data_IF_199855739750
#
_entry.id   IF_199855739750
#
_cell.length_a   1.000
_cell.length_b   1.000
_cell.length_c   1.000
_cell.angle_alpha   90.00
_cell.angle_beta   90.00
_cell.angle_gamma   90.00
#
_symmetry.space_group_name_H-M   'P 1'
#
loop_
_entity.id
_entity.type
_entity.pdbx_description
1 polymer ?
#
# COMPACT_ATOMS: atom_id res chain seq x y z
N UNK A 1 4.70 -20.85 -12.96
CA UNK A 1 5.57 -21.32 -11.36
C UNK A 1 5.92 -19.84 -10.92
N UNK A 2 5.28 -19.21 -9.82
CA UNK A 2 5.35 -17.99 -9.06
C UNK A 2 6.59 -18.24 -8.31
N UNK A 3 7.74 -17.78 -9.00
CA UNK A 3 8.99 -17.52 -8.53
C UNK A 3 8.78 -16.22 -7.31
N UNK A 4 8.13 -16.89 -6.15
CA UNK A 4 8.11 -16.41 -4.54
C UNK A 4 8.76 -17.47 -3.83
N UNK A 5 9.77 -17.12 -3.51
CA UNK A 5 10.87 -18.23 -2.31
C UNK A 5 11.45 -17.16 -1.85
N UNK A 6 10.43 -16.96 -0.77
CA UNK A 6 11.27 -16.27 0.43
C UNK A 6 12.23 -16.53 0.90
N UNK A 7 13.36 -16.54 0.57
CA UNK A 7 14.57 -17.64 1.09
C UNK A 7 15.11 -16.48 2.74
N UNK A 8 14.79 -16.76 3.67
CA UNK A 8 15.31 -16.62 5.19
C UNK A 8 16.07 -17.52 5.12
N UNK A 9 17.10 -16.80 5.85
CA UNK A 9 18.11 -18.02 6.62
C UNK A 9 18.68 -17.42 7.93
N UNK A 10 19.12 -18.06 8.65
CA UNK A 10 19.34 -17.43 9.98
C UNK A 10 21.09 -17.14 9.52
N UNK A 11 21.69 -15.55 10.52
CA UNK A 11 22.76 -14.61 10.21
C UNK A 11 21.95 -13.39 8.89
N UNK A 12 21.29 -13.95 7.81
CA UNK A 12 20.54 -12.98 6.84
C UNK A 12 20.12 -11.59 7.41
N UNK A 13 20.58 -10.67 6.50
CA UNK A 13 20.20 -8.97 7.06
C UNK A 13 18.80 -8.95 6.19
N UNK A 14 18.17 -8.27 6.99
CA UNK A 14 16.45 -8.08 6.67
C UNK A 14 16.35 -6.52 7.35
N UNK A 15 15.06 -6.19 6.58
CA UNK A 15 14.39 -4.91 6.96
C UNK A 15 13.49 -5.45 7.61
N UNK A 16 13.21 -4.70 8.95
CA UNK A 16 11.68 -5.36 9.33
C UNK A 16 11.00 -3.74 9.86
N UNK A 17 9.89 -3.43 9.23
CA UNK A 17 8.97 -2.36 9.10
C UNK A 17 8.15 -2.32 10.67
N UNK A 18 8.93 -1.68 11.87
CA UNK A 18 8.02 -2.01 13.23
C UNK A 18 6.72 -0.80 12.50
N UNK A 19 5.47 -2.01 13.01
CA UNK A 19 4.15 -1.68 12.69
C UNK A 19 4.11 0.10 13.48
N UNK A 20 4.60 0.08 14.87
CA UNK A 20 4.76 1.29 15.61
C UNK A 20 5.36 2.65 14.90
N UNK A 21 6.45 2.24 13.98
CA UNK A 21 7.36 3.39 13.49
C UNK A 21 8.87 3.38 14.67
N UNK A 22 8.79 3.15 15.73
CA UNK A 22 9.54 3.33 16.56
C UNK A 22 11.21 2.41 16.41
N UNK A 23 10.96 1.50 15.97
CA UNK A 23 12.14 0.52 16.13
C UNK A 23 12.54 -0.15 14.11
N UNK A 24 12.15 1.00 13.37
CA UNK A 24 11.92 0.61 11.61
C UNK A 24 13.35 0.03 11.33
N UNK A 25 13.78 -0.43 10.67
CA UNK A 25 15.25 -0.75 10.62
C UNK A 25 15.64 -2.37 10.16
N UNK A 26 17.47 -2.33 10.09
CA UNK A 26 18.06 -2.73 10.15
C UNK A 26 18.31 -3.92 10.67
N UNK A 27 17.68 -5.18 10.53
CA UNK A 27 18.22 -6.70 11.74
C UNK A 27 18.68 -7.93 11.20
N UNK A 28 19.19 -8.37 11.74
CA UNK A 28 20.09 -9.76 11.51
C UNK A 28 19.02 -11.07 11.90
N UNK A 29 18.63 -12.16 11.33
CA UNK A 29 17.58 -13.34 11.56
C UNK A 29 18.30 -13.80 12.58
N UNK A 30 18.12 -14.34 13.82
CA UNK A 30 18.47 -14.60 14.88
C UNK A 30 17.73 -16.48 14.64
N UNK A 31 16.94 -16.93 14.67
CA UNK A 31 16.04 -17.62 14.49
C UNK A 31 15.06 -17.84 13.56
N UNK A 32 14.63 -18.95 13.11
CA UNK A 32 13.81 -19.09 12.76
C UNK A 32 12.72 -20.17 12.70
N UNK A 33 11.69 -20.21 13.75
CA UNK A 33 10.69 -21.56 14.31
C UNK A 33 10.03 -22.11 12.96
N UNK A 34 10.36 -22.63 12.31
CA UNK A 34 9.98 -23.61 11.35
C UNK A 34 8.96 -24.42 12.00
N UNK A 35 7.74 -24.67 10.80
CA UNK A 35 6.46 -25.42 11.44
C UNK A 35 7.01 -27.24 11.41
N UNK A 36 6.33 -27.72 12.12
CA UNK A 36 6.49 -29.18 12.35
C UNK A 36 6.78 -29.92 10.91
N UNK A 37 6.25 -29.27 9.52
CA UNK A 37 7.12 -29.86 8.22
C UNK A 37 8.04 -29.86 7.69
N UNK A 38 8.77 -28.48 8.43
CA UNK A 38 9.94 -27.97 8.76
C UNK A 38 9.61 -26.60 7.27
N UNK A 39 8.52 -26.29 7.17
CA UNK A 39 8.31 -25.19 5.72
C UNK A 39 8.85 -23.74 6.31
N UNK A 40 8.97 -23.09 5.67
CA UNK A 40 8.91 -21.47 5.99
C UNK A 40 7.48 -20.65 5.02
N UNK A 41 7.09 -20.36 5.51
CA UNK A 41 5.67 -20.25 5.45
C UNK A 41 5.63 -18.41 5.90
N UNK A 42 4.79 -17.81 4.93
CA UNK A 42 4.90 -16.45 5.40
C UNK A 42 4.70 -15.80 6.85
N UNK A 43 3.74 -16.76 7.53
CA UNK A 43 3.22 -16.73 9.48
C UNK A 43 4.40 -17.23 10.12
N UNK A 44 5.03 -17.71 9.33
CA UNK A 44 6.36 -18.59 9.81
C UNK A 44 7.13 -17.16 11.05
N UNK A 45 7.30 -17.48 12.27
CA UNK A 45 7.91 -16.44 13.03
C UNK A 45 9.13 -16.96 13.38
N UNK A 46 10.27 -15.23 12.93
CA UNK A 46 11.21 -15.03 12.67
C UNK A 46 11.71 -14.51 13.96
N UNK A 47 12.55 -14.81 14.81
CA UNK A 47 13.26 -13.93 15.77
C UNK A 47 14.58 -13.17 14.99
N UNK A 48 14.47 -11.31 15.17
CA UNK A 48 15.50 -10.53 14.39
C UNK A 48 15.75 -9.94 15.74
N UNK A 49 17.33 -9.34 15.35
CA UNK A 49 18.07 -8.73 16.68
C UNK A 49 18.81 -7.72 15.90
N UNK A 50 18.89 -6.63 16.13
CA UNK A 50 20.00 -5.08 15.74
C UNK A 50 21.17 -4.93 16.83
N UNK A 51 21.43 -6.25 17.89
CA UNK A 51 22.27 -5.71 18.65
C UNK A 51 21.85 -4.85 20.16
N UNK A 52 20.58 -4.02 19.94
CA UNK A 52 20.10 -3.66 20.97
C UNK A 52 18.91 -4.03 21.08
N UNK A 53 17.85 -4.50 20.38
CA UNK A 53 16.32 -4.71 20.36
C UNK A 53 16.16 -6.15 19.78
N UNK A 54 15.39 -6.89 20.39
CA UNK A 54 15.10 -7.95 19.82
C UNK A 54 13.55 -8.14 19.27
N UNK A 55 13.22 -8.59 18.33
CA UNK A 55 11.63 -9.50 17.95
C UNK A 55 11.23 -10.37 17.61
N UNK A 56 10.18 -10.36 17.62
CA UNK A 56 9.41 -11.72 17.15
C UNK A 56 8.42 -11.18 15.62
N UNK A 57 8.94 -11.47 14.72
CA UNK A 57 8.33 -11.31 13.50
C UNK A 57 7.25 -12.18 12.54
N UNK A 58 6.60 -12.04 12.14
CA UNK A 58 5.75 -12.70 10.73
C UNK A 58 6.95 -12.53 9.43
N UNK A 59 7.64 -13.86 8.82
CA UNK A 59 8.23 -13.82 7.63
C UNK A 59 7.98 -12.84 6.38
N UNK A 60 6.80 -13.20 6.63
CA UNK A 60 6.23 -11.75 5.36
C UNK A 60 6.33 -10.28 5.75
N UNK A 61 6.63 -10.15 7.11
CA UNK A 61 6.81 -8.51 7.30
C UNK A 61 8.39 -7.83 6.86
N UNK A 62 9.74 -9.04 6.56
CA UNK A 62 10.99 -9.13 6.71
C UNK A 62 11.18 -8.84 4.95
N UNK A 63 11.89 -8.19 4.68
CA UNK A 63 12.27 -7.87 3.17
C UNK A 63 14.33 -7.77 3.36
N UNK A 64 14.30 -8.97 2.33
CA UNK A 64 15.69 -8.94 2.36
C UNK A 64 16.58 -7.85 2.44
N UNK A 65 17.28 -6.86 2.81
CA UNK A 65 18.03 -5.66 3.03
C UNK A 65 18.87 -5.70 1.69
N UNK A 66 19.55 -6.28 1.41
CA UNK A 66 20.34 -6.57 -0.12
C UNK A 66 19.88 -6.04 -1.05
N UNK A 67 18.75 -6.88 -1.48
CA UNK A 67 17.39 -6.51 -2.38
C UNK A 67 16.70 -5.64 -2.28
N UNK A 68 16.74 -4.74 -1.29
CA UNK A 68 15.99 -3.73 -1.01
C UNK A 68 16.82 -2.54 -1.04
N UNK A 69 17.89 -2.23 -0.39
CA UNK A 69 19.30 -1.64 -0.91
C UNK A 69 19.33 -1.53 -2.39
N UNK A 70 19.04 -2.70 -3.19
CA UNK A 70 19.40 -2.70 -4.38
C UNK A 70 18.34 -1.59 -5.04
N UNK A 71 17.26 -2.31 -4.81
CA UNK A 71 16.11 -1.64 -5.77
C UNK A 71 16.11 -0.22 -5.16
N UNK A 72 16.21 0.43 -3.93
CA UNK A 72 16.33 1.53 -3.71
C UNK A 72 17.33 2.53 -4.37
N UNK A 73 18.53 1.84 -4.53
CA UNK A 73 19.13 2.40 -5.45
C UNK A 73 19.36 2.93 -6.69
N UNK A 74 18.73 1.75 -7.31
CA UNK A 74 18.42 1.77 -8.84
C UNK A 74 16.98 2.77 -8.96
N UNK A 75 16.22 3.06 -8.15
CA UNK A 75 15.41 3.77 -8.43
C UNK A 75 16.03 5.40 -7.89
N UNK A 76 16.92 5.85 -7.21
CA UNK A 76 17.61 7.11 -7.10
C UNK A 76 18.31 7.42 -8.24
N UNK A 77 19.04 6.41 -8.52
CA UNK A 77 20.21 6.86 -10.02
C UNK A 77 19.20 7.08 -11.21
N UNK A 78 18.09 6.06 -11.45
CA UNK A 78 17.28 6.81 -12.14
C UNK A 78 16.23 7.73 -12.34
N UNK A 79 16.07 8.40 -10.93
CA UNK A 79 15.19 10.14 -10.67
C UNK A 79 16.48 10.67 -10.66
N UNK A 80 17.94 10.91 -10.78
CA UNK A 80 18.86 11.37 -10.69
C UNK A 80 19.13 11.61 -11.91
N UNK A 81 19.15 10.85 -12.84
CA UNK A 81 18.96 10.99 -14.42
C UNK A 81 18.73 11.73 -15.24
N UNK A 82 17.08 11.71 -14.30
CA UNK A 82 16.25 12.02 -15.09
C UNK A 82 15.33 13.92 -14.56
N UNK A 83 16.34 13.79 -13.49
CA UNK A 83 15.97 15.55 -12.96
C UNK A 83 17.04 16.67 -13.02
N UNK A 84 18.65 15.41 -13.21
CA UNK A 84 19.77 16.61 -13.30
C UNK A 84 19.13 17.16 -15.40
N UNK A 85 19.02 15.85 -16.06
CA UNK A 85 18.54 16.49 -17.19
C UNK A 85 17.17 17.94 -17.49
N UNK A 86 16.75 17.85 -16.48
CA UNK A 86 15.64 19.41 -16.18
C UNK A 86 16.39 20.22 -15.38
N UNK A 87 17.56 20.17 -15.23
CA UNK A 87 18.11 21.33 -14.31
C UNK A 87 18.17 21.34 -12.92
N UNK A 88 17.48 20.24 -12.54
CA UNK A 88 17.35 20.35 -10.92
C UNK A 88 18.99 19.65 -10.50
N UNK A 89 18.84 20.07 -9.03
CA UNK A 89 20.12 19.26 -8.30
C UNK A 89 19.26 18.47 -7.27
N UNK A 90 20.14 17.18 -6.93
CA UNK A 90 19.48 16.23 -6.49
C UNK A 90 20.65 15.55 -5.54
N UNK A 91 20.41 15.04 -4.12
CA UNK A 91 21.14 14.78 -3.29
C UNK A 91 20.53 13.87 -2.42
N UNK A 92 21.05 12.69 -2.40
CA UNK A 92 20.77 11.68 -1.38
C UNK A 92 21.26 11.53 -0.37
N UNK A 93 20.77 11.54 0.74
CA UNK A 93 21.37 11.57 2.23
C UNK A 93 21.77 10.56 2.59
N UNK A 94 21.00 9.11 2.52
CA UNK A 94 21.19 7.98 2.79
C UNK A 94 22.38 7.20 1.98
N UNK A 95 23.32 7.10 2.28
CA UNK A 95 24.58 6.39 1.59
C UNK A 95 24.42 5.59 1.56
N UNK A 96 23.88 4.41 2.65
CA UNK A 96 23.18 2.78 2.41
C UNK A 96 21.98 2.43 1.66
N UNK A 97 20.99 3.71 1.39
CA UNK A 97 19.88 3.46 0.28
C UNK A 97 18.78 2.51 1.18
N UNK A 98 18.68 2.83 2.32
CA UNK A 98 18.28 1.87 3.42
C UNK A 98 16.88 2.60 3.25
N UNK A 99 16.53 3.67 3.11
CA UNK A 99 15.42 4.71 2.43
C UNK A 99 15.81 5.91 1.82
N UNK A 100 14.31 6.20 1.23
CA UNK A 100 14.64 7.12 0.30
C UNK A 100 14.85 8.35 1.46
N UNK A 101 15.61 9.45 0.97
CA UNK A 101 16.03 10.94 1.79
C UNK A 101 16.99 11.33 0.75
N UNK A 102 15.72 12.13 -0.49
CA UNK A 102 16.85 12.82 -1.35
C UNK A 102 15.96 14.16 -0.90
N UNK A 103 17.37 15.69 -1.24
CA UNK A 103 16.97 16.86 -1.39
C UNK A 103 16.96 17.08 -2.74
N UNK A 104 15.98 17.87 -3.29
CA UNK A 104 15.53 18.54 -4.57
C UNK A 104 15.89 19.79 -4.50
N UNK A 105 16.84 20.70 -5.42
CA UNK A 105 16.83 21.89 -5.77
C UNK A 105 16.85 22.71 -6.70
N UNK A 106 16.33 23.68 -7.03
CA UNK A 106 16.29 24.40 -8.40
C UNK A 106 16.40 25.89 -8.41
N UNK A 107 17.21 26.85 -8.81
CA UNK A 107 17.33 28.14 -8.83
C UNK A 107 15.84 28.23 -10.03
N UNK A 108 14.93 30.08 -9.47
CA UNK A 108 13.66 30.36 -10.31
C UNK A 108 14.86 31.10 -10.98
N UNK A 109 14.04 31.45 -12.40
CA UNK A 109 14.19 32.69 -13.08
C UNK A 109 14.93 34.23 -12.83
N UNK A 110 14.58 34.50 -11.27
CA UNK A 110 14.89 35.46 -10.88
C UNK A 110 15.67 35.00 -9.55
N UNK A 111 16.68 34.31 -9.39
CA UNK A 111 17.61 33.57 -8.61
C UNK A 111 16.94 32.79 -7.43
N UNK A 112 15.94 32.87 -7.04
CA UNK A 112 15.62 32.22 -5.91
C UNK A 112 16.01 31.04 -5.64
N UNK A 113 16.73 30.89 -4.93
CA UNK A 113 17.29 29.02 -4.83
C UNK A 113 15.94 28.71 -3.53
N UNK A 114 15.79 27.41 -4.36
CA UNK A 114 14.41 26.81 -3.19
C UNK A 114 14.75 25.31 -3.30
N UNK A 115 14.52 24.59 -2.38
CA UNK A 115 14.75 22.96 -2.11
C UNK A 115 13.94 22.21 -1.53
N UNK A 116 13.90 21.27 -1.29
CA UNK A 116 12.54 20.18 -0.43
C UNK A 116 13.45 18.78 0.10
N UNK A 117 13.13 18.49 0.73
CA UNK A 117 13.47 17.00 1.26
C UNK A 117 11.84 16.06 0.91
N UNK A 118 12.54 14.89 0.30
CA UNK A 118 11.48 13.87 -0.05
C UNK A 118 12.12 12.52 0.83
N UNK A 119 11.63 11.97 1.73
CA UNK A 119 11.66 11.08 2.22
C UNK A 119 10.56 9.74 2.44
N UNK A 120 11.27 8.57 2.70
CA UNK A 120 9.98 7.70 2.27
C UNK A 120 10.53 6.30 2.57
N UNK A 121 9.91 5.43 3.25
CA UNK A 121 10.36 3.81 3.82
C UNK A 121 10.20 2.69 2.21
N UNK A 122 9.00 3.38 1.24
CA UNK A 122 8.87 1.96 0.46
C UNK A 122 10.13 1.96 -0.72
N UNK A 123 10.77 2.75 -1.30
CA UNK A 123 11.70 2.57 -2.41
C UNK A 123 10.48 3.03 -3.74
N UNK A 124 9.50 2.80 -3.40
CA UNK A 124 8.65 2.81 -4.94
C UNK A 124 8.55 4.18 -5.40
N UNK A 125 8.23 4.43 -6.83
CA UNK A 125 8.00 5.50 -7.75
C UNK A 125 6.41 6.06 -7.11
N UNK A 126 5.73 5.44 -6.76
CA UNK A 126 4.34 6.15 -6.06
C UNK A 126 4.58 6.90 -5.07
N UNK A 127 5.05 6.18 -3.73
CA UNK A 127 5.66 6.69 -2.64
C UNK A 127 6.32 8.52 -2.96
N UNK A 128 7.42 8.30 -4.21
CA UNK A 128 8.70 9.60 -4.49
C UNK A 128 7.03 10.36 -5.00
N UNK A 129 6.26 10.03 -6.28
CA UNK A 129 5.53 10.84 -6.65
C UNK A 129 4.35 12.15 -5.59
N UNK A 130 3.88 10.52 -4.28
CA UNK A 130 2.87 11.24 -3.49
C UNK A 130 3.78 12.50 -2.41
N UNK A 131 5.02 11.91 -2.36
CA UNK A 131 5.44 12.82 -1.51
C UNK A 131 5.81 14.42 -2.11
N UNK A 132 6.54 14.24 -3.49
CA UNK A 132 6.52 15.01 -3.97
C UNK A 132 5.36 16.24 -4.52
N UNK A 133 4.36 15.06 -4.31
CA UNK A 133 3.01 16.22 -4.57
C UNK A 133 2.33 16.78 -3.29
N UNK A 134 2.79 16.15 -2.39
CA UNK A 134 2.52 16.84 -1.03
C UNK A 134 2.81 17.81 -0.76
N UNK A 135 4.16 17.99 -0.71
CA UNK A 135 5.02 19.42 -1.18
C UNK A 135 4.32 20.57 -1.86
N UNK A 136 4.07 20.15 -3.25
CA UNK A 136 3.49 21.37 -4.01
C UNK A 136 2.21 21.41 -3.67
N UNK A 137 1.53 20.54 -3.06
CA UNK A 137 0.05 20.98 -2.11
C UNK A 137 0.27 21.91 -1.22
N UNK A 138 0.90 21.92 -0.42
CA UNK A 138 1.40 22.45 0.91
C UNK A 138 2.27 23.65 0.46
N UNK A 139 2.68 23.96 -0.19
CA UNK A 139 3.72 24.67 -1.01
C UNK A 139 2.54 26.10 -1.33
N UNK A 140 2.36 27.39 -0.23
CA UNK A 140 1.70 28.68 -0.72
C UNK A 140 2.72 29.67 -1.24
N UNK A 141 2.90 30.28 -2.16
CA UNK A 141 3.47 31.18 -2.69
C UNK A 141 3.07 32.37 -2.15
N UNK A 142 2.22 32.66 -1.55
CA UNK A 142 2.07 34.07 -0.32
C UNK A 142 2.70 33.90 0.53
N UNK A 143 2.39 32.93 1.46
CA UNK A 143 3.29 32.32 2.94
C UNK A 143 4.56 32.82 2.19
N UNK A 144 5.36 31.80 1.48
CA UNK A 144 6.87 32.04 1.03
C UNK A 144 7.37 33.03 0.72
N UNK A 145 6.47 34.16 -0.06
CA UNK A 145 6.84 35.54 -0.69
C UNK A 145 6.78 36.33 0.44
N UNK A 146 6.29 36.35 1.66
CA UNK A 146 5.70 36.90 2.97
C UNK A 146 7.57 36.87 3.59
N UNK A 147 8.45 35.57 3.90
CA UNK A 147 9.30 35.62 4.12
C UNK A 147 10.83 36.54 3.42
N UNK A 148 10.10 36.87 2.13
CA UNK A 148 11.10 37.64 1.64
C UNK A 148 11.07 39.34 1.78
N UNK A 149 9.83 39.29 2.85
CA UNK A 149 9.37 41.23 2.58
C UNK A 149 10.26 41.90 4.07
N UNK A 150 10.57 42.77 3.34
CA UNK A 150 10.98 43.78 4.54
C UNK A 150 10.51 44.51 5.29
N UNK A 151 10.80 45.47 6.40
CA UNK A 151 10.14 45.95 7.40
C UNK A 151 9.37 47.39 6.14
N UNK A 152 9.83 47.88 5.14
CA UNK A 152 9.60 48.71 4.41
C UNK A 152 9.02 48.60 3.59
N UNK A 153 8.32 47.29 3.30
CA UNK A 153 7.35 46.63 2.75
C UNK A 153 7.63 46.37 1.27
N UNK A 154 9.17 46.07 1.31
CA UNK A 154 9.97 45.94 -0.24
C UNK A 154 10.70 44.42 -0.04
N UNK A 155 11.04 44.20 -1.06
CA UNK A 155 12.05 42.85 -1.05
C UNK A 155 13.35 43.19 -0.19
N UNK A 156 13.29 41.95 0.48
CA UNK A 156 14.58 42.06 1.25
C UNK A 156 15.80 40.65 0.83
N UNK A 157 17.23 40.46 1.27
CA UNK A 157 17.72 39.74 1.04
C UNK A 157 18.49 39.38 -0.19
N UNK A 158 18.30 39.87 -1.74
CA UNK A 158 18.21 40.02 -2.64
C UNK A 158 16.82 39.57 -3.39
N UNK A 159 16.04 39.68 -2.92
CA UNK A 159 14.61 39.41 -3.26
C UNK A 159 14.10 40.95 -4.22
N UNK A 160 13.52 41.12 -5.27
CA UNK A 160 12.87 41.59 -5.96
C UNK A 160 12.65 42.83 -4.89
N UNK A 161 12.78 44.36 -5.59
CA UNK A 161 11.92 45.44 -4.92
C UNK A 161 10.84 45.40 -4.67
N UNK A 162 10.38 44.72 -6.15
CA UNK A 162 8.25 44.99 -6.03
C UNK A 162 7.45 43.30 -5.37
N UNK A 163 6.55 43.77 -4.53
CA UNK A 163 6.28 42.70 -3.66
C UNK A 163 5.60 41.75 -4.99
N UNK A 164 4.84 41.80 -6.33
CA UNK A 164 4.41 41.52 -7.34
C UNK A 164 5.38 40.34 -7.33
N UNK A 165 6.85 40.77 -7.96
CA UNK A 165 7.80 40.20 -8.22
C UNK A 165 8.19 39.20 -7.72
N UNK A 166 8.13 39.44 -6.03
CA UNK A 166 8.16 38.20 -5.14
C UNK A 166 7.33 36.98 -5.17
N UNK A 167 5.52 37.82 -5.84
CA UNK A 167 5.00 36.93 -5.15
C UNK A 167 4.74 35.68 -6.57
N UNK A 168 5.38 36.45 -7.71
CA UNK A 168 5.62 35.77 -9.30
C UNK A 168 6.33 34.80 -8.85
N UNK A 169 8.01 35.27 -8.62
CA UNK A 169 9.19 34.44 -7.93
C UNK A 169 8.80 32.70 -7.32
N UNK A 170 8.32 33.50 -6.00
CA UNK A 170 7.37 32.01 -5.69
C UNK A 170 6.48 31.20 -6.39
N UNK A 171 5.12 31.92 -7.34
CA UNK A 171 4.49 30.98 -8.36
C UNK A 171 5.44 30.32 -9.15
N UNK A 172 6.78 30.68 -9.56
CA UNK A 172 7.29 30.15 -10.47
C UNK A 172 7.99 29.10 -9.44
N UNK A 173 8.15 29.02 -8.74
CA UNK A 173 9.06 27.45 -7.65
C UNK A 173 7.88 26.98 -7.40
N UNK A 174 6.76 26.92 -7.00
CA UNK A 174 5.58 25.95 -7.55
C UNK A 174 4.94 25.57 -8.60
N UNK A 175 5.31 25.83 -9.43
CA UNK A 175 5.09 25.87 -11.14
C UNK A 175 6.18 24.94 -11.19
N UNK A 176 7.58 24.94 -11.07
CA UNK A 176 8.53 24.09 -11.32
C UNK A 176 8.39 23.01 -10.62
N UNK A 177 7.90 22.73 -9.34
CA UNK A 177 7.77 21.60 -8.38
C UNK A 177 6.75 20.71 -9.71
N UNK A 178 5.66 21.53 -9.94
CA UNK A 178 4.37 20.76 -10.70
C UNK A 178 5.05 19.96 -11.48
N UNK A 179 6.17 20.81 -13.13
CA UNK A 179 6.70 20.30 -13.86
C UNK A 179 7.68 19.28 -13.55
N UNK A 180 7.94 19.14 -12.21
CA UNK A 180 9.12 17.65 -12.19
C UNK A 180 7.88 16.69 -11.86
N UNK A 181 7.11 16.98 -11.19
CA UNK A 181 5.51 15.64 -11.13
C UNK A 181 5.49 15.42 -12.16
N UNK A 182 5.31 16.16 -13.41
CA UNK A 182 4.55 15.97 -14.91
C UNK A 182 5.61 14.85 -15.43
N UNK A 183 6.54 15.19 -15.54
CA UNK A 183 8.27 15.30 -15.60
C UNK A 183 8.10 13.53 -15.03
N UNK A 184 8.62 13.22 -13.60
CA UNK A 184 8.75 11.97 -13.19
C UNK A 184 7.40 10.96 -13.83
N UNK A 185 6.22 11.52 -13.50
CA UNK A 185 5.06 10.40 -13.80
C UNK A 185 5.21 10.42 -15.41
N UNK A 186 5.81 11.08 -16.60
CA UNK A 186 5.98 11.00 -17.79
C UNK A 186 7.13 9.85 -17.65
N UNK A 187 8.40 9.57 -17.44
CA UNK A 187 9.65 8.89 -17.60
C UNK A 187 9.67 8.00 -16.30
N UNK A 188 8.90 7.66 -16.07
CA UNK A 188 9.05 6.74 -14.90
C UNK A 188 7.68 5.96 -15.01
N UNK A 189 6.72 6.29 -16.10
CA UNK A 189 5.31 5.44 -16.43
C UNK A 189 6.15 4.15 -17.42
N UNK A 190 5.21 2.95 -16.91
CA UNK A 190 5.77 1.76 -17.29
C UNK A 190 6.90 1.11 -16.45
N UNK A 191 7.41 1.51 -15.58
CA UNK A 191 8.49 0.84 -15.29
C UNK A 191 7.61 -0.19 -13.92
N UNK A 192 7.31 -1.76 -14.35
CA UNK A 192 6.74 -2.41 -13.79
C UNK A 192 7.95 -3.22 -13.06
N UNK A 193 7.69 -2.09 -11.32
CA UNK A 193 8.30 -2.50 -10.76
C UNK A 193 7.41 -4.32 -10.29
N UNK A 194 8.07 -5.02 -9.38
CA UNK A 194 7.10 -6.29 -9.44
C UNK A 194 6.56 -5.48 -7.33
N UNK A 195 5.21 -5.54 -7.66
CA UNK A 195 4.68 -5.46 -6.33
C UNK A 195 5.18 -5.98 -4.96
N UNK A 196 6.49 -5.38 -4.80
CA UNK A 196 6.43 -5.45 -2.93
C UNK A 196 5.32 -6.08 -2.35
N UNK A 197 4.80 -7.44 -2.20
CA UNK A 197 3.92 -7.71 -0.80
C UNK A 197 4.12 -6.99 0.60
N UNK A 198 4.20 -5.73 0.52
CA UNK A 198 4.68 -5.27 2.33
C UNK A 198 3.28 -5.70 2.72
N UNK A 199 3.05 -6.76 3.79
CA UNK A 199 2.42 -6.74 4.80
C UNK A 199 2.60 -5.33 5.44
N UNK A 200 2.08 -4.48 5.46
CA UNK A 200 1.92 -3.60 6.17
C UNK A 200 0.72 -3.50 6.91
N UNK A 201 0.19 -2.60 8.25
CA UNK A 201 -0.91 -2.44 9.10
C UNK A 201 -2.03 -2.68 8.62
N UNK A 202 -1.88 -1.72 7.24
CA UNK A 202 -3.11 -2.35 6.11
C UNK A 202 -3.76 -3.40 6.02
N UNK A 203 -3.07 -4.60 5.86
CA UNK A 203 -3.34 -5.80 5.74
C UNK A 203 -4.00 -6.08 7.23
N UNK A 204 -3.89 -5.60 8.45
CA UNK A 204 -4.60 -6.04 9.63
C UNK A 204 -5.82 -5.09 9.55
N UNK A 205 -5.79 -4.02 9.07
CA UNK A 205 -7.03 -3.19 8.87
C UNK A 205 -7.56 -4.17 8.11
N UNK A 206 -7.38 -4.42 6.78
CA UNK A 206 -8.31 -5.29 6.10
C UNK A 206 -8.70 -6.53 5.83
N UNK A 207 -7.72 -7.33 6.85
CA UNK A 207 -7.99 -8.72 7.99
C UNK A 207 -8.65 -8.64 8.84
N UNK A 208 -9.15 -7.52 9.88
CA UNK A 208 -10.04 -7.60 10.61
C UNK A 208 -11.02 -6.80 9.91
N UNK A 209 -11.09 -6.05 9.41
CA UNK A 209 -12.19 -5.66 8.86
C UNK A 209 -13.01 -7.09 7.47
N UNK A 210 -12.53 -7.67 7.15
CA UNK A 210 -12.73 -9.34 6.63
C UNK A 210 -13.05 -9.93 7.46
N UNK A 211 -12.56 -10.27 8.11
CA UNK A 211 -12.88 -11.08 9.85
C UNK A 211 -14.25 -10.50 10.08
N UNK A 212 -14.32 -9.59 10.74
CA UNK A 212 -15.82 -8.68 11.23
C UNK A 212 -16.55 -8.83 10.18
N UNK A 213 -16.51 -8.71 8.57
CA UNK A 213 -17.23 -8.89 7.57
C UNK A 213 -17.98 -10.81 7.54
N UNK A 214 -17.01 -11.26 7.47
CA UNK A 214 -16.78 -13.08 7.84
C UNK A 214 -18.05 -13.25 8.91
N UNK A 215 -17.39 -12.59 9.99
CA UNK A 215 -18.61 -12.71 11.20
C UNK A 215 -20.02 -12.15 11.15
N UNK A 216 -20.03 -10.91 10.42
CA UNK A 216 -21.05 -10.83 10.19
C UNK A 216 -22.02 -11.19 9.16
N UNK A 217 -21.29 -12.14 8.38
CA UNK A 217 -22.00 -13.23 7.25
C UNK A 217 -22.77 -13.99 7.71
N UNK A 218 -21.41 -14.67 8.87
CA UNK A 218 -22.30 -15.86 9.54
C UNK A 218 -22.84 -15.75 10.73
N UNK A 219 -23.42 -14.24 11.27
CA UNK A 219 -24.65 -14.17 12.03
C UNK A 219 -25.72 -14.32 11.37
N UNK A 220 -25.28 -13.03 10.05
CA UNK A 220 -26.36 -12.99 8.99
C UNK A 220 -27.17 -14.18 8.58
N UNK A 221 -26.50 -15.14 7.96
CA UNK A 221 -26.54 -16.63 7.52
C UNK A 221 -27.65 -17.32 8.63
N UNK A 222 -26.80 -17.39 9.66
CA UNK A 222 -27.32 -17.98 11.23
C UNK A 222 -29.08 -17.51 11.23
N UNK A 223 -29.12 -16.20 11.63
CA UNK A 223 -30.28 -15.22 11.60
C UNK A 223 -31.55 -16.05 10.80
N UNK A 224 -31.00 -15.92 9.40
CA UNK A 224 -31.85 -15.96 8.10
C UNK A 224 -31.95 -17.53 7.72
N UNK A 225 -31.19 -18.58 7.99
CA UNK A 225 -31.69 -20.58 8.52
C UNK A 225 -32.41 -20.44 9.88
N UNK A 226 -31.95 -19.93 11.08
CA UNK A 226 -33.23 -20.23 11.99
C UNK A 226 -34.47 -19.42 11.55
N UNK A 227 -34.82 -18.26 10.92
CA UNK A 227 -36.48 -17.35 10.65
C UNK A 227 -36.86 -18.98 9.48
N UNK A 228 -36.05 -19.56 8.54
CA UNK A 228 -36.40 -20.19 7.51
C UNK A 228 -36.84 -21.31 8.24
N UNK A 229 -35.85 -21.66 9.00
CA UNK A 229 -35.89 -23.32 9.46
C UNK A 229 -35.77 -24.09 8.38
N UNK A 230 -34.50 -23.21 7.77
CA UNK A 230 -33.32 -24.02 6.51
C UNK A 230 -32.04 -24.37 6.87
N UNK A 231 -31.67 -25.31 6.09
CA UNK A 231 -29.89 -25.20 6.26
C UNK A 231 -29.18 -24.75 5.02
N UNK A 232 -29.62 -24.15 3.91
CA UNK A 232 -28.83 -23.47 2.95
C UNK A 232 -29.57 -22.92 2.64
N UNK A 233 -29.06 -21.65 2.06
CA UNK A 233 -30.27 -20.22 1.45
C UNK A 233 -29.22 -20.47 0.05
N UNK A 234 -30.69 -20.41 -0.95
CA UNK A 234 -30.29 -20.33 -2.24
C UNK A 234 -30.39 -18.52 -3.38
N UNK A 235 -28.85 -18.66 -3.43
CA UNK A 235 -28.29 -17.26 -4.10
C UNK A 235 -29.78 -16.60 -4.70
N UNK A 236 -30.33 -17.24 -5.85
CA UNK A 236 -31.70 -16.94 -6.26
C UNK A 236 -32.72 -15.82 -5.44
N UNK A 237 -32.82 -16.48 -4.29
CA UNK A 237 -33.51 -15.68 -3.36
C UNK A 237 -33.06 -14.42 -2.58
N UNK A 238 -31.59 -14.50 -2.21
CA UNK A 238 -30.87 -13.45 -1.70
C UNK A 238 -31.05 -12.14 -2.57
N UNK A 239 -30.90 -12.77 -4.05
CA UNK A 239 -30.54 -11.70 -5.14
C UNK A 239 -31.92 -11.24 -5.78
N UNK A 240 -33.22 -11.99 -5.39
CA UNK A 240 -34.57 -11.30 -5.74
C UNK A 240 -34.53 -11.84 -7.14
N UNK A 241 -34.34 -12.97 -7.54
CA UNK A 241 -34.15 -13.73 -9.04
C UNK A 241 -33.10 -12.81 -9.91
N UNK A 242 -32.54 -11.41 -9.50
CA UNK A 242 -30.77 -10.57 -9.75
C UNK A 242 -29.84 -11.63 -10.62
N UNK A 243 -29.56 -12.55 -9.78
CA UNK A 243 -28.60 -13.31 -10.25
C UNK A 243 -27.45 -12.80 -10.62
N UNK A 244 -26.46 -11.67 -9.46
CA UNK A 244 -25.53 -11.19 -10.13
C UNK A 244 -24.46 -12.24 -9.90
N UNK A 245 -23.52 -12.61 -10.82
CA UNK A 245 -22.20 -12.91 -11.07
C UNK A 245 -21.22 -12.37 -10.05
N UNK A 246 -19.95 -13.12 -9.31
CA UNK A 246 -19.36 -12.44 -8.04
C UNK A 246 -17.87 -12.58 -8.72
N UNK A 247 -16.99 -11.55 -8.33
CA UNK A 247 -15.64 -11.92 -8.50
C UNK A 247 -14.85 -13.00 -7.84
N UNK A 248 -14.56 -14.03 -8.03
CA UNK A 248 -13.80 -15.31 -7.72
C UNK A 248 -12.34 -14.82 -7.93
N UNK A 249 -11.06 -15.12 -7.51
CA UNK A 249 -9.93 -15.61 -7.88
C UNK A 249 -9.57 -16.77 -8.11
N UNK A 250 -8.39 -16.93 -9.65
CA UNK A 250 -8.03 -18.18 -9.31
C UNK A 250 -6.63 -17.60 -9.88
N UNK A 251 -5.62 -18.79 -9.95
CA UNK A 251 -4.39 -18.83 -10.19
C UNK A 251 -4.07 -18.40 -12.02
N UNK A 252 -5.53 -18.05 -12.98
CA UNK A 252 -5.54 -16.78 -14.15
C UNK A 252 -5.99 -16.09 -14.37
N UNK A 253 -5.88 -15.46 -12.62
CA UNK A 253 -6.85 -13.94 -12.41
C UNK A 253 -8.30 -14.08 -12.36
N UNK A 254 -8.71 -12.94 -11.81
CA UNK A 254 -10.17 -12.64 -11.32
C UNK A 254 -10.86 -13.13 -12.56
N UNK A 255 -12.10 -13.85 -11.88
CA UNK A 255 -13.22 -14.52 -13.12
C UNK A 255 -14.69 -14.49 -12.20
N UNK A 256 -15.81 -14.00 -13.16
CA UNK A 256 -16.83 -13.61 -12.71
C UNK A 256 -17.98 -14.97 -12.69
N UNK A 257 -18.30 -15.52 -11.17
CA UNK A 257 -19.05 -16.73 -11.29
C UNK A 257 -20.40 -16.34 -10.34
N UNK A 258 -21.12 -17.60 -10.98
CA UNK A 258 -22.44 -17.39 -10.35
C UNK A 258 -22.27 -18.43 -8.86
N UNK A 259 -22.78 -17.31 -8.11
CA UNK A 259 -23.19 -18.24 -6.60
C UNK A 259 -24.17 -19.11 -6.72
N UNK A 260 -24.74 -20.70 -6.15
CA UNK A 260 -26.18 -21.34 -6.56
C UNK A 260 -26.34 -21.49 -5.09
N UNK A 261 -25.65 -21.69 -3.88
CA UNK A 261 -25.92 -21.65 -2.23
C UNK A 261 -24.75 -20.90 -1.28
N UNK A 262 -25.46 -20.82 -0.28
CA UNK A 262 -24.53 -20.12 0.83
C UNK A 262 -25.64 -20.74 1.99
N UNK A 263 -24.71 -21.01 2.78
CA UNK A 263 -25.04 -21.79 4.16
C UNK A 263 -23.79 -21.81 5.16
N UNK A 264 -23.93 -22.46 6.45
CA UNK A 264 -22.83 -22.98 7.33
C UNK A 264 -22.39 -24.12 7.58
N UNK A 265 -20.96 -24.42 7.56
CA UNK A 265 -20.73 -25.42 7.81
C UNK A 265 -21.20 -26.63 9.36
N UNK A 266 -21.03 -27.64 9.52
CA UNK A 266 -21.59 -28.37 10.45
C UNK A 266 -21.65 -27.97 12.42
N UNK A 267 -20.49 -27.42 12.43
CA UNK A 267 -20.36 -26.55 13.93
C UNK A 267 -20.68 -25.21 13.55
N UNK A 268 -21.76 -24.58 12.49
CA UNK A 268 -22.12 -23.10 12.28
C UNK A 268 -21.66 -22.43 12.64
N UNK A 269 -19.65 -22.22 12.72
CA UNK A 269 -18.84 -21.39 12.95
C UNK A 269 -18.29 -20.96 11.44
N UNK A 270 -18.70 -21.66 10.51
CA UNK A 270 -18.08 -21.00 9.22
C UNK A 270 -19.15 -21.30 8.15
N UNK A 271 -19.29 -20.40 7.33
CA UNK A 271 -20.06 -20.33 6.15
C UNK A 271 -19.62 -20.53 5.21
N UNK A 272 -20.52 -21.22 4.05
CA UNK A 272 -19.90 -21.81 2.34
C UNK A 272 -20.45 -21.54 1.59
N UNK A 273 -19.59 -20.96 0.13
CA UNK A 273 -20.79 -20.48 -1.15
C UNK A 273 -20.43 -21.58 -2.09
N UNK A 274 -21.43 -22.59 -2.29
CA UNK A 274 -20.99 -22.92 -3.91
C UNK A 274 -21.57 -22.31 -5.01
N UNK A 275 -21.26 -22.61 -6.14
CA UNK A 275 -21.31 -21.95 -7.30
C UNK A 275 -21.75 -23.06 -8.22
N UNK A 276 -22.61 -22.25 -9.39
CA UNK A 276 -22.99 -22.90 -10.53
C UNK A 276 -21.77 -24.05 -11.20
N UNK A 277 -22.73 -25.36 -11.62
CA UNK A 277 -21.75 -26.32 -11.47
C UNK A 277 -21.08 -26.22 -13.20
N UNK A 278 -21.76 -24.98 -14.22
CA UNK A 278 -20.47 -25.04 -14.90
C UNK A 278 -19.38 -23.92 -15.08
N UNK A 279 -19.42 -23.14 -13.64
CA UNK A 279 -18.31 -22.20 -13.12
C UNK A 279 -17.27 -23.02 -12.95
N UNK A 280 -16.87 -24.00 -12.80
CA UNK A 280 -15.83 -24.63 -12.79
C UNK A 280 -15.02 -24.23 -11.12
N UNK A 281 -15.70 -23.57 -10.50
CA UNK A 281 -15.33 -22.93 -9.34
C UNK A 281 -15.55 -23.59 -7.77
N UNK A 282 -14.40 -24.24 -7.08
CA UNK A 282 -14.50 -25.05 -6.22
C UNK A 282 -15.95 -23.97 -5.03
N UNK A 283 -16.37 -24.74 -3.75
CA UNK A 283 -16.63 -24.36 -2.59
C UNK A 283 -15.86 -22.90 -2.19
N UNK A 284 -16.24 -22.00 -1.60
CA UNK A 284 -15.90 -20.98 -1.30
C UNK A 284 -15.59 -21.23 0.32
N UNK A 285 -15.00 -21.69 1.24
CA UNK A 285 -15.53 -21.62 2.63
C UNK A 285 -15.19 -20.32 3.30
N UNK A 286 -15.83 -19.82 4.54
CA UNK A 286 -15.24 -18.29 4.75
C UNK A 286 -15.06 -17.02 3.94
N UNK A 287 -15.50 -17.45 2.32
CA UNK A 287 -14.97 -16.43 1.35
C UNK A 287 -13.37 -16.75 0.85
N UNK A 288 -12.81 -17.65 1.03
CA UNK A 288 -11.64 -18.13 0.49
C UNK A 288 -11.84 -18.06 -1.04
N UNK A 289 -11.02 -17.25 -1.58
CA UNK A 289 -11.05 -16.77 -2.96
C UNK A 289 -11.76 -15.93 -3.62
N UNK A 290 -12.40 -15.40 -2.72
CA UNK A 290 -13.45 -13.95 -2.68
C UNK A 290 -12.97 -13.00 -2.17
N UNK A 291 -13.03 -11.67 -2.83
CA UNK A 291 -12.60 -10.37 -2.59
C UNK A 291 -13.41 -9.46 -1.04
N UNK A 292 -12.58 -9.02 -0.73
CA UNK A 292 -13.28 -8.45 0.97
C UNK A 292 -14.63 -7.56 0.33
N UNK A 293 -14.67 -6.92 -0.79
CA UNK A 293 -15.38 -5.44 -1.88
C UNK A 293 -16.73 -6.72 -2.18
N UNK A 294 -16.36 -7.97 -2.79
CA UNK A 294 -17.30 -8.88 -2.99
C UNK A 294 -18.17 -9.52 -1.64
N UNK A 295 -17.48 -9.82 -0.71
CA UNK A 295 -18.32 -10.10 0.91
C UNK A 295 -19.12 -9.15 1.40
N UNK A 296 -18.77 -7.64 1.27
CA UNK A 296 -19.46 -6.53 1.58
C UNK A 296 -20.81 -6.37 0.68
N UNK A 297 -20.48 -7.16 -0.48
CA UNK A 297 -21.96 -7.09 -1.57
C UNK A 297 -22.58 -8.04 -0.88
N UNK A 298 -22.26 -9.03 -0.95
CA UNK A 298 -22.72 -10.30 -0.16
C UNK A 298 -23.14 -10.23 1.16
N UNK A 299 -22.48 -9.98 2.24
CA UNK A 299 -23.43 -9.23 3.11
C UNK A 299 -24.38 -8.25 2.87
N UNK A 300 -24.49 -7.17 2.14
CA UNK A 300 -25.26 -6.45 1.48
C UNK A 300 -26.50 -7.35 1.19
N UNK A 301 -26.40 -7.82 0.49
CA UNK A 301 -27.72 -9.12 -0.09
C UNK A 301 -28.29 -9.33 0.85
N UNK A 302 -27.67 -10.29 1.60
CA UNK A 302 -28.17 -11.24 3.09
C UNK A 302 -28.58 -10.11 3.87
N UNK A 303 -28.30 -9.03 4.11
CA UNK A 303 -28.87 -8.55 5.24
C UNK A 303 -30.09 -7.80 4.46
N UNK A 304 -30.45 -6.99 3.38
CA UNK A 304 -31.25 -6.84 2.39
C UNK A 304 -32.66 -8.09 2.73
N UNK A 305 -32.00 -9.64 2.13
CA UNK A 305 -32.92 -10.20 2.80
C UNK A 305 -33.28 -10.85 3.76
N UNK A 306 -32.83 -10.82 4.79
CA UNK A 306 -33.13 -10.84 6.15
C UNK A 306 -34.03 -10.30 6.64
N UNK A 307 -33.62 -8.91 6.20
CA UNK A 307 -35.17 -7.83 6.60
C UNK A 307 -36.57 -8.05 5.96
N UNK A 308 -36.52 -8.87 4.88
CA UNK A 308 -37.53 -8.88 4.45
C UNK A 308 -38.33 -10.36 4.41
N UNK A 309 -37.62 -11.00 5.47
CA UNK A 309 -38.15 -12.20 6.27
C UNK A 309 -39.05 -12.00 7.45
#
# INVERSE_FOLDING_TARGET
MSENTNTLSIGQDVWWKDPEGKTSGSFLVLEIKYDEDGGLYDDTIVLISNGVSEAEVEACELQDLTLRRQKIKELVDRVTEIVEEDDWSIHNHDENFNNIDLYFSKSSSRGQDFGFYVDYDSGDVKGLINTIEAYYESYDPCEEAALWIGEDGHGRNGAPHDLADILDDMKECKKNVRSLIDLLNQELKGVKIPKQILHSRYSERLYNLRNEIIESIVHTVKDILQSTKTYTILWDRITGHENPDICYEKDSGPWNVLPDTIGLSDNEDEFFITFATYCEAPTSNNGENIYTDTLIDILEYLENYRDKL
#
